data_IF_546178256065
#
_entry.id   IF_546178256065
#
_cell.length_a   1.000
_cell.length_b   1.000
_cell.length_c   1.000
_cell.angle_alpha   90.00
_cell.angle_beta   90.00
_cell.angle_gamma   90.00
#
_symmetry.space_group_name_H-M   'P 1'
#
loop_
_entity.id
_entity.type
_entity.pdbx_description
1 polymer ?
#
# COMPACT_ATOMS: atom_id res chain seq x y z
N UNK A 1 17.97 8.02 -63.33
CA UNK A 1 17.80 8.60 -62.23
C UNK A 1 17.38 7.53 -61.29
N UNK A 2 18.50 7.26 -60.45
CA UNK A 2 18.90 5.93 -59.64
C UNK A 2 19.44 6.66 -58.30
N UNK A 3 18.08 5.87 -57.55
CA UNK A 3 18.19 6.36 -56.29
C UNK A 3 19.28 6.80 -55.10
N UNK A 4 19.26 7.78 -54.36
CA UNK A 4 20.08 8.13 -52.97
C UNK A 4 20.35 6.58 -52.11
N UNK A 5 21.83 6.31 -51.74
CA UNK A 5 22.72 6.00 -50.65
C UNK A 5 22.34 6.95 -49.82
N UNK A 6 22.23 5.94 -48.37
CA UNK A 6 22.85 6.33 -46.92
C UNK A 6 21.68 5.24 -45.88
N UNK A 7 21.99 4.51 -45.80
CA UNK A 7 21.48 3.65 -44.58
C UNK A 7 22.37 4.23 -43.21
N UNK A 8 21.64 4.65 -42.15
CA UNK A 8 22.09 5.13 -40.95
C UNK A 8 22.39 3.94 -39.97
N UNK A 9 23.30 3.59 -39.31
CA UNK A 9 23.68 2.45 -38.28
C UNK A 9 23.60 3.37 -37.08
N UNK A 10 22.37 2.61 -36.95
CA UNK A 10 21.68 3.44 -34.97
C UNK A 10 22.30 2.15 -34.00
N UNK A 11 23.61 1.84 -33.73
CA UNK A 11 23.66 0.95 -32.43
C UNK A 11 23.08 1.46 -30.98
N UNK A 12 21.97 1.03 -30.83
CA UNK A 12 21.90 1.46 -29.68
C UNK A 12 22.35 -0.18 -28.44
N UNK A 13 22.76 0.75 -27.38
CA UNK A 13 23.19 -0.17 -26.81
C UNK A 13 22.65 -0.35 -25.28
N UNK A 14 21.70 -1.35 -25.20
CA UNK A 14 20.94 -1.99 -23.71
C UNK A 14 22.17 -2.35 -22.81
N UNK A 15 21.58 -1.32 -21.61
CA UNK A 15 22.13 -1.87 -20.56
C UNK A 15 20.96 -1.84 -19.48
N UNK A 16 21.28 -3.57 -19.20
CA UNK A 16 20.47 -3.83 -18.21
C UNK A 16 21.17 -4.19 -17.07
N UNK A 17 20.55 -3.22 -16.29
CA UNK A 17 20.56 -3.68 -14.58
C UNK A 17 20.12 -4.76 -14.21
N UNK A 18 21.03 -5.90 -13.83
CA UNK A 18 20.82 -7.18 -13.06
C UNK A 18 20.55 -6.22 -11.32
N UNK A 19 19.19 -6.48 -10.96
CA UNK A 19 18.83 -6.81 -9.58
C UNK A 19 19.57 -8.23 -9.07
N UNK A 20 20.83 -7.95 -8.15
CA UNK A 20 20.77 -9.43 -7.05
C UNK A 20 20.10 -9.40 -6.41
N UNK A 21 18.84 -10.81 -6.85
CA UNK A 21 18.10 -11.81 -5.94
C UNK A 21 18.82 -12.54 -5.00
N UNK A 22 18.81 -12.24 -3.89
CA UNK A 22 19.19 -13.13 -2.39
C UNK A 22 18.54 -14.58 -2.19
N UNK A 23 19.71 -15.16 -2.33
CA UNK A 23 18.92 -16.63 -2.42
C UNK A 23 18.31 -17.71 -0.59
N UNK A 24 17.48 -18.37 -0.84
CA UNK A 24 17.24 -19.22 0.32
C UNK A 24 16.31 -19.55 1.06
N UNK A 25 15.18 -19.95 1.32
CA UNK A 25 14.94 -21.45 1.59
C UNK A 25 13.39 -21.30 2.06
N UNK A 26 13.06 -22.97 1.61
CA UNK A 26 11.91 -23.76 2.16
C UNK A 26 10.34 -23.69 1.71
N UNK A 27 10.20 -24.45 0.94
CA UNK A 27 9.07 -24.87 0.80
C UNK A 27 8.04 -25.68 1.72
N UNK A 28 6.68 -24.91 2.52
CA UNK A 28 6.01 -26.09 2.92
C UNK A 28 4.54 -25.71 2.93
N UNK A 29 3.93 -26.49 1.45
CA UNK A 29 2.79 -26.24 1.45
C UNK A 29 1.49 -26.97 2.02
N UNK A 30 0.29 -26.42 2.97
CA UNK A 30 -0.81 -27.18 3.13
C UNK A 30 -1.66 -25.83 3.37
N UNK A 31 -3.25 -26.48 2.97
CA UNK A 31 -4.28 -26.32 2.16
C UNK A 31 -5.08 -25.44 2.02
N UNK A 32 -5.73 -24.99 0.79
CA UNK A 32 -6.64 -24.46 0.25
C UNK A 32 -8.07 -25.06 1.03
N UNK A 33 -8.93 -24.25 1.89
CA UNK A 33 -9.96 -24.64 2.31
C UNK A 33 -11.25 -23.76 1.50
N UNK A 34 -12.03 -24.34 0.85
CA UNK A 34 -12.75 -23.55 -0.09
C UNK A 34 -14.35 -23.60 1.10
N UNK A 35 -14.71 -22.41 1.48
CA UNK A 35 -15.89 -22.16 2.30
C UNK A 35 -16.72 -21.23 1.45
N UNK A 36 -17.85 -21.46 0.74
CA UNK A 36 -19.33 -21.14 0.27
C UNK A 36 -19.70 -20.11 0.84
N UNK A 37 -20.23 -19.21 0.85
CA UNK A 37 -21.18 -17.93 0.53
C UNK A 37 -21.71 -17.98 2.09
N UNK A 38 -22.35 -16.82 2.82
CA UNK A 38 -23.59 -16.60 2.93
C UNK A 38 -22.69 -15.10 2.64
N UNK A 39 -23.46 -14.07 1.85
CA UNK A 39 -24.18 -12.66 1.49
C UNK A 39 -24.36 -12.15 2.93
N UNK A 40 -23.64 -10.85 3.40
CA UNK A 40 -24.42 -10.01 3.80
C UNK A 40 -23.25 -9.12 3.22
N UNK A 41 -24.48 -8.22 2.59
CA UNK A 41 -24.15 -6.86 1.78
C UNK A 41 -23.51 -5.99 2.81
N UNK A 42 -22.44 -5.49 3.22
CA UNK A 42 -21.54 -4.55 3.59
C UNK A 42 -20.25 -4.57 3.34
N UNK A 43 -19.94 -3.94 1.78
CA UNK A 43 -18.78 -3.75 1.64
C UNK A 43 -17.37 -3.71 2.26
N UNK A 44 -16.57 -3.95 2.93
CA UNK A 44 -16.01 -3.60 3.81
C UNK A 44 -14.89 -4.98 3.73
N UNK A 45 -13.59 -4.68 3.00
CA UNK A 45 -12.59 -6.22 2.65
C UNK A 45 -12.11 -6.55 4.44
N UNK A 46 -12.65 -7.13 5.19
CA UNK A 46 -12.58 -7.75 6.48
C UNK A 46 -11.08 -7.52 6.55
N UNK A 47 -10.28 -6.25 7.43
CA UNK A 47 -8.56 -6.62 7.75
C UNK A 47 -7.96 -7.61 8.37
N UNK A 48 -7.25 -8.16 8.33
CA UNK A 48 -6.19 -9.17 9.05
C UNK A 48 -6.12 -8.87 10.36
N UNK A 49 -6.18 -10.09 11.40
CA UNK A 49 -5.69 -9.57 12.53
C UNK A 49 -4.23 -8.73 12.93
N UNK A 50 -3.39 -9.47 11.74
CA UNK A 50 -2.41 -8.74 11.91
C UNK A 50 -2.10 -6.98 11.70
N UNK A 51 -3.20 -6.59 10.82
CA UNK A 51 -3.31 -5.36 10.37
C UNK A 51 -3.99 -4.34 10.97
N UNK A 52 -4.53 -5.19 11.78
CA UNK A 52 -5.26 -4.41 13.45
C UNK A 52 -4.31 -4.28 14.73
N UNK A 53 -3.82 -5.39 14.97
CA UNK A 53 -2.83 -5.16 16.02
C UNK A 53 -1.64 -3.94 15.54
N UNK A 54 -1.90 -3.14 14.65
CA UNK A 54 -0.87 -2.26 14.28
C UNK A 54 -1.78 -0.76 13.65
N UNK A 55 -2.59 -0.79 14.83
CA UNK A 55 -3.93 0.29 14.62
C UNK A 55 -4.04 0.92 13.27
N UNK A 56 -4.13 -0.44 12.44
CA UNK A 56 -4.79 0.86 11.05
C UNK A 56 -5.74 -0.54 11.04
N UNK A 57 -6.99 0.25 10.53
CA UNK A 57 -8.35 -0.50 10.85
C UNK A 57 -9.42 0.09 9.50
N UNK A 58 -10.07 -0.26 9.09
CA UNK A 58 -11.15 -0.07 8.27
C UNK A 58 -11.58 1.56 8.19
N UNK A 59 -12.10 2.49 7.32
CA UNK A 59 -11.99 4.01 7.20
C UNK A 59 -13.99 3.80 7.98
N UNK A 60 -13.75 5.07 9.26
CA UNK A 60 -14.91 4.92 9.57
C UNK A 60 -16.14 5.49 9.31
N UNK A 61 -17.11 5.14 9.44
CA UNK A 61 -18.40 5.66 8.54
C UNK A 61 -18.60 7.17 8.55
N UNK A 62 -18.35 7.83 9.41
CA UNK A 62 -18.62 9.31 9.21
C UNK A 62 -17.62 10.09 8.88
N UNK A 63 -16.02 9.11 7.59
CA UNK A 63 -15.25 10.08 7.12
C UNK A 63 -15.52 8.85 5.25
N UNK A 64 -16.80 7.60 5.27
CA UNK A 64 -16.94 7.21 3.90
C UNK A 64 -17.08 8.04 2.96
N UNK A 65 -18.69 8.83 3.35
CA UNK A 65 -18.85 10.08 2.29
C UNK A 65 -17.46 10.54 1.30
N UNK A 66 -16.55 10.92 1.92
CA UNK A 66 -15.35 11.43 1.57
C UNK A 66 -14.33 10.62 0.53
N UNK A 67 -13.93 9.36 1.46
CA UNK A 67 -12.98 8.68 1.49
C UNK A 67 -13.59 7.26 1.64
N UNK A 68 -14.14 6.91 0.36
CA UNK A 68 -15.23 5.72 0.44
C UNK A 68 -14.34 4.41 -0.76
N UNK A 69 -14.79 3.20 -0.49
CA UNK A 69 -13.91 2.28 -0.60
C UNK A 69 -13.94 2.27 -2.60
N UNK A 70 -14.71 3.01 -3.10
CA UNK A 70 -15.30 3.24 -4.92
C UNK A 70 -13.77 3.93 -5.32
N UNK A 71 -13.56 4.77 -4.07
CA UNK A 71 -12.38 5.76 -4.32
C UNK A 71 -10.81 5.20 -4.10
N UNK A 72 -10.82 3.83 -3.77
CA UNK A 72 -10.05 2.86 -2.94
C UNK A 72 -9.31 3.13 -1.82
N UNK A 73 -10.15 4.02 -0.98
CA UNK A 73 -9.61 4.39 0.44
C UNK A 73 -10.31 3.28 1.49
N UNK A 74 -9.22 2.43 2.16
CA UNK A 74 -9.75 0.83 2.38
C UNK A 74 -8.88 0.92 3.79
N UNK A 75 -8.45 1.59 4.20
CA UNK A 75 -7.69 2.13 5.63
C UNK A 75 -7.47 3.16 6.57
N UNK A 76 -7.66 3.17 7.62
CA UNK A 76 -7.50 4.38 8.24
C UNK A 76 -6.53 4.05 9.89
N UNK A 77 -5.80 5.37 10.18
CA UNK A 77 -4.84 5.31 11.29
C UNK A 77 -4.99 6.42 11.84
N UNK A 78 -4.71 7.47 13.04
CA UNK A 78 -4.18 8.14 13.43
C UNK A 78 -2.84 8.49 14.20
N UNK A 79 -2.02 10.13 14.32
CA UNK A 79 -1.73 10.21 15.01
C UNK A 79 -1.83 11.43 16.15
N UNK A 80 -1.57 11.27 17.61
CA UNK A 80 -2.07 12.51 18.53
C UNK A 80 -0.86 13.60 18.09
N UNK A 81 -1.48 14.08 17.95
CA UNK A 81 -0.91 16.24 17.78
C UNK A 81 -0.41 16.71 19.23
N UNK A 82 0.37 17.57 19.30
CA UNK A 82 0.58 17.69 20.57
C UNK A 82 -0.25 18.95 21.25
N UNK A 83 -1.14 19.66 20.59
CA UNK A 83 -2.59 20.18 21.12
C UNK A 83 -3.78 18.97 21.33
N UNK A 84 -3.40 18.04 21.80
CA UNK A 84 -4.38 17.16 22.07
C UNK A 84 -5.55 16.29 21.09
N UNK A 85 -5.62 16.78 19.94
CA UNK A 85 -6.29 16.70 19.12
C UNK A 85 -5.53 15.44 17.87
N UNK A 86 -6.38 14.68 17.23
CA UNK A 86 -5.74 13.47 16.61
C UNK A 86 -6.12 14.38 15.21
N UNK A 87 -4.74 13.60 14.43
CA UNK A 87 -4.37 14.06 12.97
C UNK A 87 -5.39 12.54 12.52
N UNK A 88 -6.05 12.82 11.71
CA UNK A 88 -6.38 11.60 11.02
C UNK A 88 -5.79 10.78 9.59
N UNK A 89 -5.34 9.30 9.33
CA UNK A 89 -4.88 8.96 8.18
C UNK A 89 -5.44 8.23 7.37
N UNK A 90 -5.60 8.52 6.66
CA UNK A 90 -6.81 7.55 5.78
C UNK A 90 -5.79 7.25 4.50
N UNK A 91 -5.86 5.86 3.74
CA UNK A 91 -4.89 5.26 2.79
C UNK A 91 -5.83 4.41 1.91
N UNK A 92 -5.59 4.26 1.15
CA UNK A 92 -5.61 3.92 -0.19
C UNK A 92 -5.10 1.98 -0.05
N UNK A 93 -5.87 1.33 -0.87
CA UNK A 93 -5.81 -0.11 -0.80
C UNK A 93 -3.90 -0.85 -1.53
N UNK A 94 -3.29 -0.14 -2.04
CA UNK A 94 -2.12 -0.24 -2.60
C UNK A 94 -0.77 0.17 -1.68
N UNK A 95 -1.40 0.65 -0.51
CA UNK A 95 -0.46 1.23 0.39
C UNK A 95 -0.30 -0.27 1.36
N UNK A 96 1.04 -0.92 1.67
CA UNK A 96 1.50 -2.00 2.58
C UNK A 96 1.33 -1.38 3.92
N UNK A 97 1.12 -2.02 5.09
CA UNK A 97 0.80 -1.82 6.48
C UNK A 97 2.10 -1.17 6.94
N UNK A 98 3.22 -2.07 6.78
CA UNK A 98 4.73 -1.22 6.60
C UNK A 98 4.61 0.25 6.31
N UNK A 99 4.57 0.77 4.88
CA UNK A 99 4.25 1.89 4.28
C UNK A 99 3.70 2.97 5.34
N UNK A 100 2.02 2.77 5.58
CA UNK A 100 1.25 3.07 6.50
C UNK A 100 2.25 3.18 8.00
N UNK A 101 2.73 2.23 8.33
CA UNK A 101 3.09 2.51 9.92
C UNK A 101 4.41 3.31 10.01
N UNK A 102 4.80 3.09 8.65
CA UNK A 102 6.31 4.09 8.52
C UNK A 102 6.55 5.68 8.56
N UNK A 103 4.51 5.87 7.68
CA UNK A 103 4.73 7.16 7.52
C UNK A 103 3.87 7.83 9.40
N UNK A 104 3.12 6.77 9.55
CA UNK A 104 2.77 7.18 10.64
C UNK A 104 3.79 7.84 11.52
N UNK A 105 4.82 6.77 11.67
CA UNK A 105 6.09 6.61 12.66
C UNK A 105 6.63 8.22 12.74
N UNK A 106 7.06 8.50 11.12
CA UNK A 106 7.97 9.66 10.59
C UNK A 106 7.08 10.76 10.64
N UNK A 107 5.50 10.75 10.62
CA UNK A 107 4.77 11.83 11.42
C UNK A 107 4.82 12.05 12.40
N UNK A 108 4.63 11.31 13.67
CA UNK A 108 4.62 11.45 15.45
C UNK A 108 6.20 11.63 15.43
N UNK A 109 7.71 11.15 14.73
CA UNK A 109 8.91 11.89 14.93
C UNK A 109 8.59 13.35 15.19
N UNK A 110 7.93 14.21 13.81
CA UNK A 110 8.08 15.37 13.83
C UNK A 110 7.02 16.16 14.72
N UNK A 111 6.02 15.16 15.11
CA UNK A 111 5.31 16.63 15.99
C UNK A 111 5.96 16.13 17.42
N UNK A 112 7.05 15.26 18.12
CA UNK A 112 7.20 14.80 19.04
C UNK A 112 8.19 16.15 19.61
N UNK A 113 9.00 16.32 18.26
CA UNK A 113 10.23 17.81 18.26
C UNK A 113 9.69 18.80 17.86
N UNK A 114 8.23 19.39 18.36
CA UNK A 114 7.87 20.44 18.18
C UNK A 114 7.04 20.72 19.77
N UNK A 115 7.78 19.82 20.68
CA UNK A 115 6.92 20.08 22.12
C UNK A 115 8.28 20.37 23.01
#
# INVERSE_FOLDING_TARGET
MNKVLLASLLVTSLVTVVACDSDASSTKSVPETTGAGTDTTGTGSKLSAATLALDITGVPDSLSATYSSVLKFNRYTQVQAPNGKSIHLIAQDKLSDNQIVRARSILTHYLDSLS
#
